data_IF_635476465526
#
_entry.id   IF_635476465526
#
_cell.length_a   1.000
_cell.length_b   1.000
_cell.length_c   1.000
_cell.angle_alpha   90.00
_cell.angle_beta   90.00
_cell.angle_gamma   90.00
#
_symmetry.space_group_name_H-M   'P 1'
#
loop_
_entity.id
_entity.type
_entity.pdbx_description
1 polymer ?
#
# COMPACT_ATOMS: atom_id res chain seq x y z
N UNK A 1 -8.71 -4.27 -20.18
CA UNK A 1 -9.10 -5.64 -19.60
C UNK A 1 -8.41 -5.28 -18.02
N UNK A 2 -9.15 -4.49 -17.09
CA UNK A 2 -8.91 -4.52 -15.83
C UNK A 2 -10.26 -5.33 -15.14
N UNK A 3 -10.15 -6.35 -14.61
CA UNK A 3 -10.88 -7.18 -14.12
C UNK A 3 -11.58 -6.37 -12.81
N UNK A 4 -12.70 -7.22 -12.09
CA UNK A 4 -13.42 -6.31 -11.36
C UNK A 4 -12.74 -6.82 -10.16
N UNK A 5 -11.97 -5.33 -9.21
CA UNK A 5 -10.84 -5.54 -8.12
C UNK A 5 -11.80 -5.71 -7.18
N UNK A 6 -13.02 -6.20 -7.03
CA UNK A 6 -14.11 -6.17 -5.50
C UNK A 6 -13.01 -7.47 -5.36
N UNK A 7 -12.53 -7.61 -4.05
CA UNK A 7 -11.93 -8.37 -3.47
C UNK A 7 -12.54 -8.58 -1.88
N UNK A 8 -12.97 -9.99 -1.69
CA UNK A 8 -13.37 -10.36 -0.34
C UNK A 8 -13.17 -9.98 0.50
N UNK A 9 -13.73 -9.48 1.64
CA UNK A 9 -13.31 -8.81 2.98
C UNK A 9 -11.73 -9.61 3.04
N UNK A 10 -12.24 -10.83 3.51
CA UNK A 10 -10.80 -11.97 4.39
C UNK A 10 -10.11 -11.86 3.35
N UNK A 11 -10.21 -12.07 1.78
CA UNK A 11 -9.30 -11.46 0.85
C UNK A 11 -8.12 -10.18 1.58
N UNK A 12 -8.86 -9.21 1.43
CA UNK A 12 -8.50 -7.84 1.79
C UNK A 12 -7.62 -7.57 2.71
N UNK A 13 -7.79 -8.29 3.81
CA UNK A 13 -6.82 -8.38 5.33
C UNK A 13 -5.87 -8.93 5.04
N UNK A 14 -6.08 -10.45 4.31
CA UNK A 14 -4.86 -11.10 4.11
C UNK A 14 -3.78 -10.70 3.27
N UNK A 15 -3.85 -9.69 1.98
CA UNK A 15 -3.38 -9.30 1.14
C UNK A 15 -2.54 -8.04 2.31
N UNK A 16 -3.09 -7.34 2.96
CA UNK A 16 -2.83 -6.21 3.89
C UNK A 16 -1.84 -6.74 4.82
N UNK A 17 -2.20 -8.06 5.79
CA UNK A 17 -0.98 -8.33 6.41
C UNK A 17 0.24 -9.34 5.21
N UNK A 18 -0.16 -9.42 4.40
CA UNK A 18 0.97 -9.85 3.49
C UNK A 18 2.40 -8.89 3.09
N UNK A 19 1.69 -7.60 2.22
CA UNK A 19 2.48 -6.51 2.26
C UNK A 19 2.80 -6.28 3.57
N UNK A 20 2.76 -6.40 5.01
CA UNK A 20 3.36 -6.21 6.31
C UNK A 20 3.94 -7.03 6.34
N UNK A 21 3.58 -8.27 5.98
CA UNK A 21 5.15 -9.69 6.54
C UNK A 21 6.19 -9.61 5.79
N UNK A 22 6.28 -8.67 4.41
CA UNK A 22 6.74 -8.51 3.11
C UNK A 22 7.60 -7.44 3.57
N UNK A 23 7.00 -6.14 3.83
CA UNK A 23 8.18 -4.93 4.75
C UNK A 23 8.91 -5.54 5.80
N UNK A 24 8.44 -6.60 6.42
CA UNK A 24 9.04 -7.00 7.66
C UNK A 24 10.60 -7.77 7.13
N UNK A 25 10.19 -8.64 5.85
CA UNK A 25 11.09 -9.63 5.88
C UNK A 25 12.67 -9.08 4.72
N UNK A 26 11.86 -7.92 3.99
CA UNK A 26 12.72 -6.61 3.30
C UNK A 26 13.53 -6.15 4.89
N UNK A 27 13.42 -5.78 5.65
CA UNK A 27 13.95 -5.52 6.60
C UNK A 27 14.85 -6.39 7.26
N UNK A 28 14.25 -7.25 7.52
CA UNK A 28 14.93 -8.48 8.11
C UNK A 28 16.33 -9.16 7.18
N UNK A 29 16.17 -9.66 6.03
CA UNK A 29 16.87 -9.31 4.90
C UNK A 29 18.13 -8.85 4.79
N UNK A 30 17.81 -7.25 4.62
CA UNK A 30 18.80 -6.32 4.92
C UNK A 30 19.72 -5.67 5.92
N UNK A 31 18.63 -6.64 7.27
CA UNK A 31 19.67 -6.06 8.41
C UNK A 31 20.63 -7.34 8.62
N UNK A 32 20.37 -8.31 8.09
CA UNK A 32 21.00 -9.71 8.28
C UNK A 32 22.51 -9.69 7.14
N UNK A 33 21.90 -8.95 6.26
CA UNK A 33 23.42 -8.90 4.75
C UNK A 33 24.14 -7.41 5.68
N UNK A 34 23.67 -6.55 5.90
CA UNK A 34 24.77 -5.40 6.97
C UNK A 34 25.48 -6.13 8.13
N UNK A 35 24.56 -7.48 8.92
CA UNK A 35 25.58 -7.85 10.20
C UNK A 35 26.64 -8.65 9.87
N UNK A 36 26.60 -8.86 8.77
CA UNK A 36 27.46 -10.17 8.19
C UNK A 36 28.72 -9.35 7.16
N UNK A 37 28.67 -8.34 7.11
CA UNK A 37 29.86 -7.58 6.19
C UNK A 37 30.98 -7.01 7.17
N UNK A 38 31.86 -8.16 7.01
CA UNK A 38 33.17 -7.73 7.64
C UNK A 38 34.08 -6.71 7.91
N UNK A 39 33.60 -5.84 8.64
CA UNK A 39 34.22 -4.45 8.55
C UNK A 39 35.88 -4.68 9.49
N UNK A 40 36.76 -5.45 9.64
CA UNK A 40 37.76 -5.31 9.12
C UNK A 40 38.46 -5.97 8.23
N UNK A 41 37.77 -7.07 7.07
CA UNK A 41 38.17 -7.03 5.82
C UNK A 41 38.44 -5.68 5.01
N UNK A 42 37.22 -4.80 5.47
CA UNK A 42 36.40 -3.47 4.50
C UNK A 42 37.77 -3.08 5.06
N UNK A 43 38.34 -2.62 6.38
CA UNK A 43 39.07 -2.12 6.69
C UNK A 43 40.52 -2.09 5.56
N UNK A 44 41.05 -3.00 5.58
CA UNK A 44 42.37 -3.68 5.13
C UNK A 44 42.23 -3.00 3.53
N UNK A 45 41.06 -3.52 2.97
CA UNK A 45 40.70 -3.20 1.41
C UNK A 45 40.91 -1.58 0.97
N UNK A 46 40.49 -0.51 2.38
CA UNK A 46 40.31 0.58 1.63
C UNK A 46 41.33 1.26 2.42
N UNK A 47 42.32 0.41 3.27
CA UNK A 47 43.34 1.21 4.13
C UNK A 47 44.59 2.06 3.12
N UNK A 48 44.73 1.84 2.11
CA UNK A 48 45.86 2.70 1.37
C UNK A 48 45.29 3.92 -0.12
N UNK A 49 43.84 4.17 -0.12
CA UNK A 49 43.25 4.58 -1.00
C UNK A 49 42.66 6.00 -0.79
N UNK A 50 43.87 6.86 -0.31
CA UNK A 50 43.72 8.65 0.02
C UNK A 50 43.95 9.13 -1.44
N UNK A 51 43.58 8.51 -2.17
CA UNK A 51 43.66 9.18 -3.90
C UNK A 51 42.04 10.17 -3.89
N UNK A 52 42.34 11.38 -4.03
CA UNK A 52 41.63 12.87 -3.98
C UNK A 52 40.48 12.57 -5.14
N UNK A 53 39.64 11.68 -4.76
CA UNK A 53 38.51 11.87 -5.83
C UNK A 53 36.92 12.01 -4.75
N UNK A 54 35.67 11.90 -5.33
CA UNK A 54 34.88 12.02 -4.99
C UNK A 54 34.31 10.48 -4.40
N UNK A 55 35.20 9.76 -4.96
CA UNK A 55 35.16 8.25 -3.97
C UNK A 55 35.60 8.62 -2.68
N UNK A 56 36.18 9.14 -1.98
CA UNK A 56 36.60 8.87 -0.79
C UNK A 56 35.44 9.73 0.05
N UNK A 57 34.31 9.93 -0.01
CA UNK A 57 33.65 10.74 1.04
C UNK A 57 32.46 10.06 1.62
N UNK A 58 32.98 8.30 0.45
CA UNK A 58 32.09 6.92 1.51
C UNK A 58 33.82 6.56 2.52
N UNK A 59 33.51 6.27 3.26
CA UNK A 59 34.81 5.35 3.87
C UNK A 59 34.33 3.75 3.22
N UNK A 60 32.75 3.37 3.08
CA UNK A 60 33.13 2.00 2.99
C UNK A 60 31.86 1.95 2.02
N UNK A 61 31.60 1.82 0.81
CA UNK A 61 30.53 2.12 -0.34
C UNK A 61 29.67 0.77 0.25
N UNK A 62 29.97 -0.38 0.23
CA UNK A 62 29.76 -1.60 0.56
C UNK A 62 28.70 -2.11 1.69
N UNK A 63 28.61 -0.49 2.54
CA UNK A 63 27.76 -1.22 4.13
C UNK A 63 26.98 0.21 3.80
N UNK A 64 27.19 1.12 2.58
CA UNK A 64 26.00 2.34 2.72
C UNK A 64 25.15 1.86 2.47
N UNK A 65 23.78 2.09 3.75
CA UNK A 65 22.56 1.88 3.66
C UNK A 65 22.12 2.99 2.29
N UNK A 66 22.40 3.90 2.50
CA UNK A 66 21.83 5.07 1.59
C UNK A 66 22.05 5.01 0.15
N UNK A 67 22.55 4.10 0.11
CA UNK A 67 22.99 4.05 -1.58
C UNK A 67 21.70 3.75 -2.74
N UNK A 68 20.39 2.67 -1.65
CA UNK A 68 19.25 2.33 -2.22
C UNK A 68 18.50 3.20 -1.77
N UNK A 69 18.49 4.30 -1.25
CA UNK A 69 17.66 5.57 -0.80
C UNK A 69 16.63 5.44 -1.78
N UNK A 70 16.66 5.73 -3.19
CA UNK A 70 15.54 5.47 -4.21
C UNK A 70 14.90 4.67 -4.42
N UNK A 71 15.49 3.54 -4.09
CA UNK A 71 14.76 2.52 -4.18
C UNK A 71 13.88 1.93 -2.93
N UNK A 72 14.38 2.29 -1.69
CA UNK A 72 12.80 2.46 -0.68
C UNK A 72 12.53 3.52 -0.77
N UNK A 73 12.86 4.95 -1.31
CA UNK A 73 11.63 5.76 -1.70
C UNK A 73 10.58 5.03 -2.38
N UNK A 74 10.90 4.49 -3.61
CA UNK A 74 10.22 3.91 -4.49
C UNK A 74 9.07 2.93 -4.14
N UNK A 75 9.53 2.19 -3.52
CA UNK A 75 9.02 0.77 -2.46
C UNK A 75 7.74 1.39 -2.08
N UNK A 76 8.66 2.27 -0.92
CA UNK A 76 7.70 2.77 -0.06
C UNK A 76 6.06 3.90 -0.82
N UNK A 77 6.19 4.58 -1.87
CA UNK A 77 5.57 5.25 -2.98
C UNK A 77 4.70 3.88 -3.52
N UNK A 78 4.97 2.98 -3.82
CA UNK A 78 4.61 1.43 -4.76
C UNK A 78 3.42 1.10 -3.04
N UNK A 79 4.07 0.62 -2.47
CA UNK A 79 2.86 0.10 -0.74
C UNK A 79 1.76 1.33 -0.70
N UNK A 80 2.17 2.43 -0.72
CA UNK A 80 1.00 3.81 -0.49
C UNK A 80 -0.09 3.56 -1.41
N UNK A 81 0.58 3.56 -2.95
CA UNK A 81 -0.72 3.55 -3.56
C UNK A 81 -1.15 1.86 -3.32
N UNK A 82 -0.82 0.86 -2.96
CA UNK A 82 -1.33 -0.57 -3.50
C UNK A 82 -2.17 -0.35 -2.14
N UNK A 83 -1.72 0.14 -1.34
CA UNK A 83 -2.89 -0.02 0.22
C UNK A 83 -3.33 1.07 -0.16
N UNK A 84 -3.83 1.84 -0.74
CA UNK A 84 -4.72 3.13 -1.23
C UNK A 84 -6.04 2.59 -2.11
N UNK A 85 -5.48 1.49 -3.05
CA UNK A 85 -6.31 0.58 -3.79
C UNK A 85 -6.65 -0.55 -3.07
N UNK A 86 -6.48 -0.87 -2.27
CA UNK A 86 -6.94 -1.89 -1.05
C UNK A 86 -7.92 -1.37 0.03
N UNK A 87 -7.85 -0.15 0.05
CA UNK A 87 -8.76 0.40 1.30
C UNK A 87 -9.85 1.09 0.04
N UNK A 88 -9.90 0.96 -1.31
CA UNK A 88 -11.15 1.70 -2.43
C UNK A 88 -11.71 0.01 -2.39
N UNK A 89 -10.91 -1.26 -2.46
CA UNK A 89 -11.65 -2.19 -3.30
C UNK A 89 -12.53 -2.63 -1.86
N UNK A 90 -11.98 -2.13 -0.65
CA UNK A 90 -12.67 -2.61 0.62
C UNK A 90 -13.80 -1.72 0.96
N UNK A 91 -13.88 -0.87 0.45
CA UNK A 91 -15.50 0.10 0.44
C UNK A 91 -16.39 -0.05 -0.65
N UNK A 92 -16.26 -0.86 -1.70
CA UNK A 92 -16.86 -0.97 -3.05
C UNK A 92 -17.69 -2.11 -3.20
N UNK A 93 -18.19 -2.90 -2.03
CA UNK A 93 -19.21 -3.49 -1.86
C UNK A 93 -20.65 -3.45 -2.30
N UNK A 94 -20.68 -3.40 -4.08
CA UNK A 94 -21.72 -3.30 -4.44
C UNK A 94 -23.06 -4.40 -4.13
N UNK A 95 -24.11 -4.02 -3.14
CA UNK A 95 -24.80 -4.99 -2.24
C UNK A 95 -25.69 -5.73 -3.68
N UNK A 96 -26.20 -6.57 -3.99
CA UNK A 96 -26.47 -7.34 -4.77
C UNK A 96 -27.84 -7.19 -4.54
N UNK A 97 -28.54 -6.38 -5.40
CA UNK A 97 -29.59 -6.01 -4.85
C UNK A 97 -30.62 -7.40 -5.78
N UNK A 98 -31.05 -8.02 -4.66
CA UNK A 98 -31.69 -9.35 -5.36
C UNK A 98 -33.28 -8.48 -5.32
N UNK A 99 -33.60 -8.32 -6.95
CA UNK A 99 -35.07 -8.07 -7.23
C UNK A 99 -35.93 -9.16 -7.24
N UNK A 100 -36.49 -9.99 -6.52
CA UNK A 100 -37.52 -10.95 -7.02
C UNK A 100 -38.32 -11.05 -8.07
N UNK A 101 -38.43 -11.49 -8.84
CA UNK A 101 -39.00 -11.03 -10.23
C UNK A 101 -40.73 -10.79 -10.16
N UNK A 102 -41.02 -11.06 -8.89
CA UNK A 102 -42.47 -10.40 -8.57
C UNK A 102 -42.23 -8.84 -7.86
N UNK A 103 -41.54 -8.25 -7.05
CA UNK A 103 -40.99 -7.31 -6.77
C UNK A 103 -40.89 -6.01 -7.36
N UNK A 104 -41.22 -5.53 -8.00
CA UNK A 104 -41.02 -4.13 -9.12
C UNK A 104 -41.69 -3.12 -8.22
N UNK A 105 -41.93 -3.08 -7.26
CA UNK A 105 -42.32 -2.08 -6.23
C UNK A 105 -40.42 -1.41 -5.71
N UNK A 106 -40.06 -0.89 -6.48
CA UNK A 106 -39.32 0.39 -6.30
C UNK A 106 -40.70 0.51 -5.51
N UNK A 107 -40.83 1.23 -4.22
CA UNK A 107 -40.84 2.16 -3.13
C UNK A 107 -40.88 3.41 -4.08
N UNK A 108 -41.38 3.82 -4.80
CA UNK A 108 -41.16 5.45 -5.67
C UNK A 108 -41.64 6.19 -4.40
N UNK A 109 -40.38 7.02 -4.47
CA UNK A 109 -40.43 8.05 -3.19
C UNK A 109 -41.56 9.10 -3.04
N UNK A 110 -42.36 8.72 -2.48
CA UNK A 110 -44.42 9.18 -2.21
C UNK A 110 -44.22 10.31 -1.17
N UNK A 111 -44.20 11.36 -2.76
CA UNK A 111 -44.29 12.78 -2.25
C UNK A 111 -45.30 12.85 -1.66
N UNK A 112 -45.34 13.19 -0.02
CA UNK A 112 -45.92 13.57 0.47
C UNK A 112 -46.51 14.98 0.90
N UNK A 113 -47.39 15.46 -0.62
CA UNK A 113 -48.08 16.62 -0.39
C UNK A 113 -48.76 16.77 0.69
N UNK A 114 -48.39 18.41 1.24
CA UNK A 114 -48.87 19.02 2.55
C UNK A 114 -50.61 18.84 2.48
N UNK A 115 -51.03 18.32 3.42
CA UNK A 115 -52.44 18.36 3.75
C UNK A 115 -53.06 20.10 3.45
N UNK A 116 -53.74 19.63 2.44
CA UNK A 116 -54.74 21.28 2.04
C UNK A 116 -55.67 21.22 2.99
N UNK A 117 -55.75 22.30 3.69
CA UNK A 117 -56.66 22.96 4.97
C UNK A 117 -57.68 23.67 3.96
N UNK A 118 -59.47 22.90 3.88
CA UNK A 118 -60.07 23.22 3.37
C UNK A 118 -60.21 25.11 3.76
N UNK A 119 -60.26 25.48 1.78
CA UNK A 119 -60.62 27.37 1.83
C UNK A 119 -62.45 27.26 2.82
N UNK A 120 -62.55 28.41 3.43
CA UNK A 120 -63.37 28.80 4.10
C UNK A 120 -64.60 29.29 3.29
N UNK A 121 -66.26 28.61 3.91
CA UNK A 121 -66.52 28.79 2.97
C UNK A 121 -67.53 30.23 2.17
#
# INVERSE_FOLDING_TARGET
MFGDLSLNGTMTTVVLFALVALTLGIIFYFRNRFKNSDLEALKEKYAGNEGGSVASRNKYPEVNAFDLSSTFWGYGLAIALATTVLGFSWTKYEKAVYVPDYDLSVDEEIEMEPPRTAEPP
#
